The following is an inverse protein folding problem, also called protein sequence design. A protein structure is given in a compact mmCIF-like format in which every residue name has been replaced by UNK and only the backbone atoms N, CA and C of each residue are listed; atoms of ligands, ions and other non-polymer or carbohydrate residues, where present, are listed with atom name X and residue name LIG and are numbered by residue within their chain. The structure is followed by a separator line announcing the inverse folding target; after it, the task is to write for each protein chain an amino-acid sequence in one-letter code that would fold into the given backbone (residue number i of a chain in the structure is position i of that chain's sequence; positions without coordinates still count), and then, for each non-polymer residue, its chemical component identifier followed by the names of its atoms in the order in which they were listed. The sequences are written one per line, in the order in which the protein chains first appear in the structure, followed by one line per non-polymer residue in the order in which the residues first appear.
data_IF_234061802112
#
_entry.id   IF_234061802112
#
_cell.length_a   1.000
_cell.length_b   1.000
_cell.length_c   1.000
_cell.angle_alpha   90.00
_cell.angle_beta   90.00
_cell.angle_gamma   90.00
#
_symmetry.space_group_name_H-M   'P 1'
#
loop_
_entity.id
_entity.type
_entity.pdbx_description
1 polymer ?
#
# COMPACT_ATOMS: atom_id res chain seq x y z
N UNK A 1 -72.17 0.89 75.45
CA UNK A 1 -71.29 0.98 74.01
C UNK A 1 -70.50 1.91 74.45
N UNK A 2 -69.08 1.60 74.27
CA UNK A 2 -67.15 2.18 74.84
C UNK A 2 -67.10 3.08 73.71
N UNK A 3 -67.08 4.06 73.07
CA UNK A 3 -67.29 4.61 72.13
C UNK A 3 -65.57 4.50 72.04
N UNK A 4 -64.98 3.60 71.92
CA UNK A 4 -63.25 3.24 71.14
C UNK A 4 -63.40 3.43 69.29
N UNK A 5 -62.92 4.57 68.70
CA UNK A 5 -62.89 4.22 67.36
C UNK A 5 -61.54 4.07 67.22
N UNK A 6 -61.41 2.44 66.75
CA UNK A 6 -60.02 2.06 66.24
C UNK A 6 -59.23 2.93 64.96
N UNK A 7 -58.31 3.53 65.12
CA UNK A 7 -57.86 3.91 63.94
C UNK A 7 -56.93 3.25 63.46
N UNK A 8 -57.34 2.63 61.94
CA UNK A 8 -56.73 1.80 61.48
C UNK A 8 -55.74 3.19 60.38
N UNK A 9 -54.78 2.74 61.31
CA UNK A 9 -52.89 3.63 60.48
C UNK A 9 -52.87 2.19 59.39
N UNK A 10 -53.58 2.35 58.07
CA UNK A 10 -52.93 1.87 56.94
C UNK A 10 -51.38 2.34 56.80
N UNK A 11 -50.86 1.87 56.77
CA UNK A 11 -49.20 2.08 56.53
C UNK A 11 -49.17 2.61 54.90
N UNK A 12 -48.92 3.79 54.48
CA UNK A 12 -48.91 4.17 52.68
C UNK A 12 -47.51 3.85 52.92
N UNK A 13 -47.32 2.98 52.12
CA UNK A 13 -45.96 2.89 51.60
C UNK A 13 -45.43 4.25 50.34
N UNK A 14 -44.68 5.10 50.09
CA UNK A 14 -44.14 5.97 48.95
C UNK A 14 -44.24 4.75 48.11
N UNK A 15 -44.40 5.22 46.55
CA UNK A 15 -43.90 4.39 45.67
C UNK A 15 -42.45 4.47 45.09
N UNK A 16 -41.82 3.45 44.75
CA UNK A 16 -40.60 2.99 44.51
C UNK A 16 -39.92 4.23 43.47
N UNK A 17 -40.48 4.63 42.19
CA UNK A 17 -40.59 5.26 41.27
C UNK A 17 -40.65 6.55 41.91
N UNK A 18 -41.33 7.42 42.56
CA UNK A 18 -41.49 8.56 43.17
C UNK A 18 -40.09 9.23 43.90
N UNK A 19 -39.35 8.04 44.04
CA UNK A 19 -38.21 8.31 44.72
C UNK A 19 -36.68 7.74 44.46
N UNK A 20 -36.85 6.82 43.39
CA UNK A 20 -35.77 6.56 42.76
C UNK A 20 -35.83 6.64 41.16
N UNK A 21 -35.50 7.39 40.39
CA UNK A 21 -35.63 8.29 39.25
C UNK A 21 -34.58 7.24 38.41
N UNK A 22 -34.40 6.63 37.43
CA UNK A 22 -33.24 6.19 36.36
C UNK A 22 -33.06 6.84 35.44
N UNK A 23 -31.06 6.75 35.87
CA UNK A 23 -30.53 7.66 34.97
C UNK A 23 -29.89 6.61 34.06
N UNK A 24 -28.87 7.52 32.63
CA UNK A 24 -28.10 6.88 32.23
C UNK A 24 -26.62 6.43 32.12
N UNK A 25 -26.16 5.87 32.68
CA UNK A 25 -24.74 5.49 32.78
C UNK A 25 -23.84 6.78 31.79
N UNK A 26 -22.65 7.32 32.70
CA UNK A 26 -22.10 8.32 31.63
C UNK A 26 -21.14 7.41 30.91
N UNK A 27 -20.74 8.40 29.63
CA UNK A 27 -19.84 7.94 28.97
C UNK A 27 -18.66 7.37 29.27
N UNK A 28 -17.74 6.61 28.92
CA UNK A 28 -16.56 6.17 29.13
C UNK A 28 -15.35 7.41 28.55
N UNK A 29 -14.21 7.55 29.48
CA UNK A 29 -13.39 8.55 29.22
C UNK A 29 -12.68 8.46 27.99
N UNK A 30 -12.58 9.43 26.99
CA UNK A 30 -12.29 9.03 25.22
C UNK A 30 -13.17 8.82 24.47
N UNK A 31 -14.39 8.24 24.61
CA UNK A 31 -15.98 8.53 23.73
C UNK A 31 -15.89 9.48 22.75
N UNK A 32 -15.83 9.06 21.60
CA UNK A 32 -15.88 10.21 20.71
C UNK A 32 -16.95 11.22 20.31
N UNK A 33 -16.42 12.35 20.15
CA UNK A 33 -18.15 13.23 20.92
C UNK A 33 -19.25 12.84 19.66
N UNK A 34 -18.96 12.53 18.63
CA UNK A 34 -20.49 11.96 17.85
C UNK A 34 -21.18 10.90 18.76
N UNK A 35 -20.60 9.68 19.19
CA UNK A 35 -21.32 9.03 19.93
C UNK A 35 -21.52 9.13 21.12
N UNK A 36 -20.68 10.11 21.89
CA UNK A 36 -21.21 10.60 22.90
C UNK A 36 -22.90 10.50 23.92
N UNK A 37 -23.13 10.42 24.73
CA UNK A 37 -24.59 9.76 25.50
C UNK A 37 -25.15 8.58 24.61
N UNK A 38 -24.80 8.31 23.59
CA UNK A 38 -25.34 7.23 22.87
C UNK A 38 -24.80 6.18 22.70
N UNK A 39 -26.15 5.02 22.25
CA UNK A 39 -25.65 3.39 22.40
C UNK A 39 -24.99 3.62 21.14
N UNK A 40 -24.15 2.74 20.62
CA UNK A 40 -23.71 2.13 19.21
C UNK A 40 -24.21 0.75 19.07
N UNK A 41 -25.08 0.58 17.87
CA UNK A 41 -25.94 -0.56 17.68
C UNK A 41 -25.43 -1.06 16.15
N UNK A 42 -25.53 -2.23 15.94
CA UNK A 42 -25.44 -3.05 14.71
C UNK A 42 -26.29 -2.77 13.60
N UNK A 43 -27.81 -2.66 13.97
CA UNK A 43 -29.02 -2.94 13.51
C UNK A 43 -28.97 -1.16 13.06
N UNK A 44 -29.82 -1.27 11.90
CA UNK A 44 -30.18 0.63 11.57
C UNK A 44 -31.06 1.53 13.31
N UNK A 45 -30.83 2.52 12.76
CA UNK A 45 -31.09 3.48 14.05
C UNK A 45 -32.44 4.17 13.67
N UNK A 46 -32.67 3.57 13.04
CA UNK A 46 -34.26 4.37 12.67
C UNK A 46 -35.27 4.23 12.70
N UNK A 47 -36.06 4.81 13.24
CA UNK A 47 -37.28 4.97 13.61
C UNK A 47 -38.13 3.54 13.46
N UNK A 48 -38.69 2.70 13.73
CA UNK A 48 -39.28 1.44 13.61
C UNK A 48 -38.19 0.26 13.10
N UNK A 49 -37.23 0.50 13.36
CA UNK A 49 -35.97 -0.79 12.96
C UNK A 49 -36.08 -1.40 14.12
N UNK A 50 -36.01 -3.23 14.02
CA UNK A 50 -35.96 -3.63 14.93
C UNK A 50 -34.07 -3.92 15.68
N UNK A 51 -34.57 -4.18 17.30
CA UNK A 51 -33.27 -4.41 17.83
C UNK A 51 -32.99 -6.07 17.41
N UNK A 52 -31.26 -5.98 17.36
CA UNK A 52 -31.12 -7.40 17.68
C UNK A 52 -31.05 -7.55 19.21
N UNK A 53 -31.42 -9.14 19.81
CA UNK A 53 -30.73 -9.07 21.29
C UNK A 53 -29.56 -8.51 21.64
N UNK A 54 -28.44 -8.63 20.96
CA UNK A 54 -27.03 -7.76 21.14
C UNK A 54 -27.25 -6.00 21.51
N UNK A 55 -27.86 -5.59 20.23
CA UNK A 55 -28.60 -4.40 20.54
C UNK A 55 -29.43 -3.84 21.82
N UNK A 56 -30.35 -5.10 22.10
CA UNK A 56 -31.16 -4.57 22.98
C UNK A 56 -30.53 -4.52 24.69
N UNK A 57 -28.92 -5.64 24.21
CA UNK A 57 -28.35 -6.18 25.80
C UNK A 57 -27.93 -4.63 25.99
N UNK A 58 -26.79 -4.07 24.68
CA UNK A 58 -26.17 -2.64 25.05
C UNK A 58 -26.80 -1.41 25.56
N UNK A 59 -28.38 -1.18 25.14
CA UNK A 59 -29.21 -0.33 25.53
C UNK A 59 -29.42 -0.76 26.94
N UNK A 60 -29.82 -1.74 27.36
CA UNK A 60 -30.33 -2.06 28.42
C UNK A 60 -28.89 -1.66 29.51
N UNK A 61 -27.49 -2.22 29.16
CA UNK A 61 -26.13 -2.16 29.75
C UNK A 61 -25.99 -0.47 29.81
N UNK A 62 -27.15 0.61 29.22
CA UNK A 62 -26.91 2.30 29.14
C UNK A 62 -27.73 3.10 30.71
N UNK A 63 -28.63 1.97 30.98
CA UNK A 63 -29.18 2.17 32.59
C UNK A 63 -28.20 2.20 33.92
N UNK A 64 -27.96 2.94 34.44
CA UNK A 64 -27.82 2.84 35.47
C UNK A 64 -28.36 2.64 36.94
N UNK A 65 -28.31 1.21 37.05
CA UNK A 65 -28.65 0.48 38.08
C UNK A 65 -28.79 0.56 39.67
N UNK A 66 -27.09 1.24 39.88
CA UNK A 66 -26.20 1.39 41.34
C UNK A 66 -26.90 1.89 41.97
N UNK A 67 -28.23 3.27 41.98
CA UNK A 67 -29.01 3.51 42.68
C UNK A 67 -30.50 2.86 43.16
N UNK A 68 -30.81 1.99 42.26
CA UNK A 68 -31.89 1.29 42.01
C UNK A 68 -32.41 0.46 43.21
N UNK A 69 -33.53 0.29 43.76
CA UNK A 69 -33.71 -1.06 44.97
C UNK A 69 -33.61 -2.42 44.55
N UNK A 70 -32.92 -3.36 45.27
CA UNK A 70 -32.87 -4.14 44.90
C UNK A 70 -33.95 -5.20 44.15
N UNK A 71 -34.09 -5.94 43.20
CA UNK A 71 -35.41 -6.84 41.88
C UNK A 71 -35.75 -5.29 41.60
N UNK A 72 -35.41 -4.25 41.03
CA UNK A 72 -35.57 -3.61 40.03
C UNK A 72 -34.98 -4.71 38.43
N UNK A 73 -36.33 -4.59 37.30
CA UNK A 73 -35.73 -5.05 36.49
C UNK A 73 -35.64 -3.88 35.21
N UNK A 74 -34.72 -3.88 33.69
CA UNK A 74 -34.48 -3.06 32.90
C UNK A 74 -34.61 -3.73 31.54
N UNK A 75 -36.01 -3.48 30.78
CA UNK A 75 -36.09 -4.17 29.76
C UNK A 75 -36.61 -3.10 28.43
N UNK A 76 -35.48 -2.99 27.70
CA UNK A 76 -35.51 -2.48 26.38
C UNK A 76 -36.75 -2.50 25.55
N UNK A 77 -37.48 -1.49 24.42
CA UNK A 77 -38.01 -1.92 23.46
C UNK A 77 -37.84 -2.77 22.23
N UNK A 78 -38.29 -3.24 21.53
CA UNK A 78 -37.97 -4.22 20.40
C UNK A 78 -37.98 -3.60 19.41
N UNK A 79 -37.76 -2.07 19.33
CA UNK A 79 -37.81 -1.06 18.26
C UNK A 79 -37.54 -0.10 18.38
N UNK A 80 -36.55 0.46 17.85
CA UNK A 80 -36.04 1.97 17.89
C UNK A 80 -37.38 3.10 17.30
N UNK A 81 -36.98 4.36 18.40
CA UNK A 81 -38.46 5.57 17.98
C UNK A 81 -37.84 6.55 17.96
N UNK A 82 -38.55 7.37 18.81
CA UNK A 82 -37.99 8.49 18.47
C UNK A 82 -38.05 9.21 16.77
N UNK A 83 -37.28 10.32 16.34
CA UNK A 83 -37.09 10.99 15.23
C UNK A 83 -35.65 10.10 14.70
N UNK A 84 -35.50 10.55 12.77
CA UNK A 84 -34.57 10.20 12.04
C UNK A 84 -33.76 10.79 13.02
N UNK A 85 -33.51 12.20 13.53
CA UNK A 85 -32.48 12.64 13.94
C UNK A 85 -32.04 12.53 15.16
N UNK A 86 -33.06 12.52 16.10
CA UNK A 86 -32.33 11.57 17.36
C UNK A 86 -33.60 10.64 17.77
N UNK A 87 -33.01 9.78 17.04
CA UNK A 87 -33.59 8.12 17.17
C UNK A 87 -33.34 7.44 19.07
N UNK A 88 -34.03 6.94 19.32
CA UNK A 88 -34.19 6.59 20.75
C UNK A 88 -34.45 5.42 20.59
N UNK A 89 -34.24 4.74 21.83
CA UNK A 89 -34.33 3.07 22.46
C UNK A 89 -35.53 3.63 23.64
N UNK A 90 -36.87 3.77 23.63
CA UNK A 90 -37.61 3.57 25.40
C UNK A 90 -37.46 1.72 25.68
N UNK A 91 -36.41 2.42 27.39
CA UNK A 91 -36.52 1.04 28.05
C UNK A 91 -37.21 1.34 29.51
N UNK A 92 -38.15 0.27 29.64
CA UNK A 92 -38.99 0.52 30.82
C UNK A 92 -38.10 -0.29 32.16
N UNK A 93 -38.00 0.34 32.83
CA UNK A 93 -38.03 -0.04 34.33
C UNK A 93 -38.75 -0.14 35.46
N UNK A 94 -38.65 -1.76 36.11
CA UNK A 94 -39.83 -1.80 36.44
C UNK A 94 -39.50 -2.55 38.24
N UNK A 95 -39.72 -1.66 39.49
CA UNK A 95 -39.50 -1.85 40.51
C UNK A 95 -40.59 -2.93 41.09
N UNK A 96 -39.73 -3.04 42.44
CA UNK A 96 -40.12 -4.67 43.30
C UNK A 96 -41.41 -4.17 43.89
N UNK A 97 -41.92 -3.10 43.83
CA UNK A 97 -43.37 -2.62 43.97
C UNK A 97 -44.51 -2.70 42.96
N UNK A 98 -43.83 -3.27 41.53
CA UNK A 98 -44.63 -2.75 40.09
C UNK A 98 -44.83 -1.80 39.75
N UNK A 99 -44.40 -0.89 39.79
CA UNK A 99 -44.25 0.74 39.87
C UNK A 99 -43.42 0.61 37.87
N UNK A 100 -43.72 1.53 37.92
CA UNK A 100 -42.53 1.59 36.35
C UNK A 100 -42.39 2.83 35.97
N UNK A 101 -40.82 3.15 35.23
CA UNK A 101 -40.43 4.34 34.81
C UNK A 101 -40.02 4.26 33.41
N UNK A 102 -39.58 5.22 32.59
CA UNK A 102 -39.34 4.94 31.01
C UNK A 102 -38.44 5.70 30.70
N UNK A 103 -37.05 5.35 30.32
CA UNK A 103 -36.07 6.13 30.05
C UNK A 103 -35.42 5.86 28.61
N UNK A 104 -35.34 7.17 27.66
CA UNK A 104 -35.30 6.99 26.69
C UNK A 104 -33.47 7.11 26.44
N UNK A 105 -33.50 6.03 25.50
CA UNK A 105 -31.45 5.87 25.15
C UNK A 105 -31.46 6.12 23.59
N UNK A 106 -30.66 7.63 23.60
CA UNK A 106 -30.43 7.42 22.60
C UNK A 106 -29.02 6.62 21.70
N UNK A 107 -29.56 6.30 20.34
CA UNK A 107 -29.03 5.00 19.70
C UNK A 107 -28.33 5.89 18.81
N UNK A 108 -27.41 5.52 17.83
CA UNK A 108 -26.87 5.69 16.68
C UNK A 108 -26.11 3.83 16.10
N UNK A 109 -26.18 4.15 14.72
CA UNK A 109 -25.99 2.82 14.01
C UNK A 109 -24.49 3.37 14.06
N UNK A 110 -23.61 2.71 14.32
CA UNK A 110 -21.97 2.11 13.98
C UNK A 110 -21.88 2.16 12.90
N UNK A 111 -20.80 2.86 12.27
CA UNK A 111 -20.06 3.28 11.21
C UNK A 111 -19.43 1.85 10.53
N UNK A 112 -18.81 1.18 11.26
CA UNK A 112 -18.47 -0.39 10.64
C UNK A 112 -19.56 -0.93 10.32
N UNK A 113 -20.93 -0.60 10.81
CA UNK A 113 -21.90 -1.34 10.50
C UNK A 113 -22.46 -1.37 9.16
N UNK A 114 -22.01 -0.40 8.89
CA UNK A 114 -23.00 0.54 7.41
C UNK A 114 -21.42 0.76 6.06
N UNK A 115 -20.29 0.87 6.62
CA UNK A 115 -19.49 0.99 6.27
C UNK A 115 -18.37 -0.16 5.93
N UNK A 116 -17.31 -0.76 5.00
CA UNK A 116 -16.42 -1.37 4.80
C UNK A 116 -15.81 -1.23 4.13
N UNK A 117 -14.34 -0.92 4.76
CA UNK A 117 -13.31 -0.67 3.92
C UNK A 117 -12.66 -1.60 3.37
N UNK A 118 -11.79 -1.23 1.68
CA UNK A 118 -11.59 -2.34 0.83
C UNK A 118 -10.23 -1.66 0.26
N UNK A 119 -9.53 -2.69 -0.18
CA UNK A 119 -8.12 -2.55 -1.31
C UNK A 119 -8.64 -1.63 -2.87
N UNK A 120 -7.97 -0.01 -2.56
CA UNK A 120 -7.67 -0.01 -3.52
C UNK A 120 -7.83 -0.38 -5.01
N UNK A 121 -8.39 -0.36 -6.23
CA UNK A 121 -8.38 -0.95 -6.98
C UNK A 121 -6.61 -0.25 -7.76
N UNK A 122 -6.15 -1.14 -9.02
CA UNK A 122 -4.85 -0.40 -9.24
C UNK A 122 -5.17 0.01 -10.26
N UNK A 123 -4.40 0.93 -10.60
CA UNK A 123 -4.32 1.84 -11.55
C UNK A 123 -3.78 0.89 -13.28
N UNK A 124 -4.35 1.35 -14.74
CA UNK A 124 -4.61 1.08 -15.62
C UNK A 124 -2.83 0.36 -15.96
N UNK A 125 -2.64 -1.30 -16.42
CA UNK A 125 -1.52 -1.27 -17.03
C UNK A 125 -0.71 -1.87 -15.89
N UNK A 126 -1.12 -1.64 -14.44
CA UNK A 126 -0.37 -2.28 -12.99
C UNK A 126 -0.18 -4.04 -13.50
N UNK A 127 1.35 -4.42 -13.00
CA UNK A 127 1.50 -5.30 -13.53
C UNK A 127 0.86 -6.68 -13.07
N UNK A 128 0.74 -7.54 -13.72
CA UNK A 128 0.15 -8.77 -12.51
C UNK A 128 0.66 -9.42 -11.59
N UNK A 129 2.02 -9.01 -11.45
CA UNK A 129 2.63 -9.57 -10.03
C UNK A 129 2.70 -8.55 -8.93
N UNK A 130 2.41 -7.41 -9.12
CA UNK A 130 2.16 -6.50 -8.19
C UNK A 130 0.84 -5.75 -7.63
N UNK A 131 -0.15 -6.35 -8.84
CA UNK A 131 -1.78 -6.17 -8.44
C UNK A 131 -2.18 -6.83 -7.45
N UNK A 132 -3.21 -5.57 -6.73
CA UNK A 132 -3.73 -5.65 -5.97
C UNK A 132 -2.66 -5.34 -4.46
N UNK A 133 -1.29 -5.48 -4.56
CA UNK A 133 -0.48 -5.65 -3.78
C UNK A 133 0.38 -4.07 -3.50
N UNK A 134 0.78 -3.72 -2.11
CA UNK A 134 1.47 -2.63 -1.57
C UNK A 134 3.13 -3.04 -1.60
N UNK A 135 3.67 -2.60 -2.27
CA UNK A 135 4.86 -2.39 -3.03
C UNK A 135 6.42 -1.83 -2.06
N UNK A 136 6.91 -2.57 -1.14
CA UNK A 136 7.62 -2.30 0.05
C UNK A 136 9.26 -2.61 -0.24
N UNK A 137 9.77 -1.38 0.47
CA UNK A 137 11.12 -2.00 0.36
C UNK A 137 11.71 -2.84 0.83
N UNK A 138 10.92 -3.14 2.72
CA UNK A 138 11.72 -3.75 3.20
C UNK A 138 10.96 -5.38 2.58
N UNK A 139 11.28 -6.26 3.44
CA UNK A 139 11.12 -7.74 3.48
C UNK A 139 9.71 -8.06 3.73
N UNK A 140 8.94 -8.73 2.37
CA UNK A 140 7.82 -9.47 2.78
C UNK A 140 7.58 -10.39 3.15
N UNK A 141 8.69 -10.93 3.78
CA UNK A 141 8.14 -12.12 4.82
C UNK A 141 7.49 -12.04 5.80
N UNK A 142 7.23 -12.73 6.50
CA UNK A 142 6.31 -12.50 8.03
C UNK A 142 6.92 -12.36 9.02
N UNK A 143 6.47 -11.58 10.10
CA UNK A 143 7.56 -10.47 10.93
C UNK A 143 8.25 -9.80 10.67
N UNK A 144 8.89 -9.55 9.82
CA UNK A 144 9.70 -8.69 8.92
C UNK A 144 9.14 -7.39 9.54
N UNK A 145 9.85 -6.11 9.61
CA UNK A 145 9.47 -4.82 10.19
C UNK A 145 9.00 -4.04 9.45
N UNK A 146 8.15 -2.96 9.25
CA UNK A 146 7.92 -2.18 8.48
C UNK A 146 8.43 -1.03 8.57
N UNK A 147 8.83 -0.27 7.90
CA UNK A 147 9.52 1.47 7.68
C UNK A 147 8.42 1.97 7.62
N UNK A 148 8.89 3.40 8.01
CA UNK A 148 7.49 4.61 7.41
C UNK A 148 6.64 4.56 6.32
N UNK A 149 8.06 4.51 5.44
CA UNK A 149 7.78 4.28 4.00
C UNK A 149 7.05 3.39 3.77
N UNK A 150 7.32 1.88 4.16
CA UNK A 150 6.58 0.49 3.77
C UNK A 150 5.09 1.12 4.26
N UNK A 151 4.65 1.70 5.38
CA UNK A 151 3.37 1.67 5.67
C UNK A 151 2.61 2.74 5.49
N UNK A 152 2.81 3.94 4.68
CA UNK A 152 2.60 5.04 3.76
C UNK A 152 2.03 4.06 2.35
N UNK A 153 2.65 3.18 1.81
CA UNK A 153 2.43 2.55 0.91
C UNK A 153 1.41 1.18 1.03
N UNK A 154 1.11 0.93 2.42
CA UNK A 154 0.55 0.04 2.52
C UNK A 154 -1.12 0.80 2.83
N UNK A 155 -1.14 1.64 3.35
CA UNK A 155 -2.17 2.82 3.29
C UNK A 155 -2.35 3.28 2.25
N UNK A 156 -1.79 3.44 1.47
CA UNK A 156 -2.13 4.15 0.09
C UNK A 156 -3.30 3.12 -0.46
N UNK A 157 -2.94 1.70 -0.31
CA UNK A 157 -3.82 0.45 -0.82
C UNK A 157 -5.04 0.76 -0.14
N UNK A 158 -5.23 1.34 0.89
CA UNK A 158 -7.35 1.30 1.51
C UNK A 158 -8.04 2.48 1.25
N UNK A 159 -8.86 1.64 0.45
CA UNK A 159 -10.05 2.77 -0.23
C UNK A 159 -10.97 3.54 0.76
N UNK A 160 -10.26 4.91 1.04
CA UNK A 160 -11.04 5.44 2.36
C UNK A 160 -12.59 6.42 1.45
N UNK A 161 -12.74 6.25 -0.09
CA UNK A 161 -13.54 7.07 -0.75
C UNK A 161 -14.52 7.39 -0.85
N UNK A 162 -15.47 6.18 0.00
CA UNK A 162 -16.56 5.87 0.38
C UNK A 162 -16.91 5.70 2.23
N UNK A 163 -15.43 6.02 2.91
CA UNK A 163 -15.93 5.87 4.32
C UNK A 163 -16.56 7.25 4.71
N UNK A 164 -16.97 7.50 6.24
CA UNK A 164 -17.21 8.82 6.32
C UNK A 164 -15.80 9.74 6.92
N UNK A 165 -16.14 11.07 6.70
CA UNK A 165 -14.92 12.08 6.86
C UNK A 165 -14.52 11.69 8.52
N UNK A 166 -13.09 12.17 8.86
CA UNK A 166 -12.85 11.64 10.07
C UNK A 166 -11.85 10.38 10.23
N UNK A 167 -12.51 9.20 9.45
CA UNK A 167 -12.05 8.20 9.34
C UNK A 167 -10.13 7.89 9.42
N UNK A 168 -9.55 7.07 9.98
CA UNK A 168 -8.19 7.08 10.33
C UNK A 168 -7.90 5.85 9.84
N UNK A 169 -6.82 5.57 9.42
CA UNK A 169 -6.24 4.24 8.85
C UNK A 169 -4.59 4.11 9.30
N UNK A 170 -4.67 3.02 9.98
CA UNK A 170 -3.27 2.46 10.76
C UNK A 170 -2.40 1.03 10.45
N UNK A 171 -1.28 1.12 9.60
CA UNK A 171 -1.03 0.07 9.16
C UNK A 171 -0.70 -0.60 10.91
N UNK A 172 -0.30 -2.32 10.66
CA UNK A 172 0.38 -2.71 11.63
C UNK A 172 1.60 -2.40 11.62
N UNK A 173 2.88 -2.62 12.54
CA UNK A 173 4.41 -2.34 12.44
C UNK A 173 4.77 -3.36 11.55
N UNK A 174 4.18 -4.74 10.91
CA UNK A 174 4.98 -5.54 10.98
C UNK A 174 4.14 -6.19 10.01
N UNK A 175 4.69 -7.18 8.54
CA UNK A 175 4.27 -8.34 7.89
C UNK A 175 3.72 -9.28 8.69
N UNK A 176 2.54 -9.68 7.92
CA UNK A 176 1.65 -10.54 8.60
C UNK A 176 1.17 -11.89 7.71
N UNK A 177 0.23 -12.48 7.96
CA UNK A 177 -0.24 -13.92 6.58
C UNK A 177 0.77 -14.88 6.75
N UNK A 178 1.12 -15.31 5.40
CA UNK A 178 1.99 -16.93 5.08
C UNK A 178 2.94 -16.38 3.99
N UNK A 179 4.56 -16.73 4.25
CA UNK A 179 5.45 -16.49 3.41
C UNK A 179 4.55 -16.47 1.29
N UNK A 180 3.90 -16.84 1.40
CA UNK A 180 3.03 -17.11 0.35
C UNK A 180 2.32 -16.35 -0.49
N UNK A 181 1.45 -16.16 1.13
CA UNK A 181 0.34 -15.11 1.30
C UNK A 181 0.74 -14.01 2.20
N UNK A 182 1.98 -12.87 2.01
CA UNK A 182 1.93 -11.83 2.94
C UNK A 182 0.85 -10.59 2.67
N UNK A 183 0.90 -10.33 3.98
CA UNK A 183 -0.05 -9.22 4.18
C UNK A 183 0.55 -8.23 5.43
N UNK A 184 -0.32 -6.72 5.06
CA UNK A 184 -0.09 -6.16 6.23
C UNK A 184 -1.68 -5.79 7.01
N UNK A 185 -1.98 -6.34 8.21
CA UNK A 185 -3.25 -5.69 8.89
C UNK A 185 -3.38 -4.89 8.95
N UNK A 186 -4.38 -3.94 8.67
CA UNK A 186 -4.87 -2.29 8.55
C UNK A 186 -6.27 -1.95 9.62
N UNK A 187 -5.57 -1.17 10.61
CA UNK A 187 -7.37 -1.15 11.56
C UNK A 187 -7.77 0.20 11.05
N UNK A 188 -9.04 0.07 10.48
CA UNK A 188 -9.71 1.61 10.12
C UNK A 188 -10.36 2.29 11.15
N UNK A 189 -10.22 3.43 11.83
CA UNK A 189 -10.82 4.32 12.69
C UNK A 189 -11.75 4.49 12.52
N UNK A 190 -13.64 4.30 13.09
CA UNK A 190 -14.43 5.30 12.32
C UNK A 190 -14.84 6.49 13.43
N UNK A 191 -15.04 7.49 12.41
CA UNK A 191 -15.16 8.83 13.33
C UNK A 191 -16.17 8.43 14.91
N UNK A 192 -17.13 7.29 14.88
CA UNK A 192 -17.30 7.09 16.27
C UNK A 192 -17.09 6.08 17.32
N UNK A 193 -15.65 5.76 16.47
CA UNK A 193 -14.56 4.74 17.45
C UNK A 193 -15.28 3.57 17.08
N UNK A 194 -15.87 3.38 16.57
CA UNK A 194 -15.96 1.31 15.98
C UNK A 194 -14.74 1.48 15.06
N UNK A 195 -14.37 0.27 14.74
CA UNK A 195 -13.13 -0.05 14.07
C UNK A 195 -13.31 -1.48 13.08
N UNK A 196 -12.33 -1.43 11.93
CA UNK A 196 -12.63 -2.53 11.05
C UNK A 196 -11.09 -2.70 10.75
N UNK A 197 -11.21 -4.51 10.44
CA UNK A 197 -9.66 -4.58 10.02
C UNK A 197 -9.76 -5.03 8.36
N UNK A 198 -8.46 -4.18 7.42
CA UNK A 198 -8.73 -5.02 6.22
C UNK A 198 -6.90 -5.35 6.38
N UNK A 199 -7.22 -6.75 5.10
CA UNK A 199 -5.17 -6.95 4.54
C UNK A 199 -5.00 -6.54 3.99
N UNK A 200 -4.08 -6.23 3.39
CA UNK A 200 -3.09 -5.42 2.69
C UNK A 200 -2.25 -6.41 1.76
N UNK A 201 -2.50 -7.40 0.82
CA UNK A 201 -1.07 -8.04 0.45
C UNK A 201 -0.21 -7.25 0.16
N UNK A 202 1.61 -7.69 0.67
CA UNK A 202 2.83 -7.08 0.38
C UNK A 202 3.78 -7.71 -0.89
N UNK A 203 4.37 -6.79 -1.70
CA UNK A 203 5.54 -8.07 -2.33
C UNK A 203 6.90 -6.95 -2.00
N UNK A 204 7.55 -7.63 -1.79
CA UNK A 204 9.13 -6.67 -1.69
C UNK A 204 9.59 -6.41 -2.80
N UNK A 205 9.89 -4.93 -2.94
CA UNK A 205 10.18 -4.37 -4.74
C UNK A 205 11.23 -5.61 -5.09
N UNK A 206 11.34 -5.75 -6.27
CA UNK A 206 12.21 -6.29 -7.39
C UNK A 206 13.43 -5.64 -7.14
N UNK A 207 13.52 -4.41 -6.89
CA UNK A 207 13.84 -3.28 -7.43
C UNK A 207 14.69 -2.73 -5.82
N UNK A 208 14.02 -3.20 -4.55
CA UNK A 208 14.91 -3.53 -3.11
C UNK A 208 15.91 -4.37 -3.27
N UNK A 209 15.99 -5.70 -3.88
CA UNK A 209 16.99 -7.13 -3.97
C UNK A 209 17.43 -7.24 -4.87
N UNK A 210 16.95 -6.99 -6.06
CA UNK A 210 18.30 -6.54 -7.52
C UNK A 210 18.81 -5.53 -7.61
N UNK A 211 19.76 -5.33 -7.85
CA UNK A 211 21.33 -4.32 -8.39
C UNK A 211 21.39 -4.72 -9.93
N UNK A 212 20.79 -3.69 -11.07
CA UNK A 212 21.84 -4.20 -12.33
C UNK A 212 23.19 -4.00 -12.54
N UNK A 213 24.02 -4.73 -12.94
CA UNK A 213 25.50 -4.69 -13.20
C UNK A 213 25.95 -4.78 -14.70
N UNK A 214 26.90 -4.36 -15.13
CA UNK A 214 27.39 -4.75 -16.14
C UNK A 214 28.26 -5.48 -16.44
N UNK A 215 28.31 -6.56 -17.49
CA UNK A 215 28.56 -7.77 -18.14
C UNK A 215 30.36 -7.80 -18.07
N UNK A 216 30.70 -8.64 -17.69
CA UNK A 216 32.32 -8.52 -17.45
C UNK A 216 32.98 -8.04 -18.96
N UNK A 217 33.86 -7.58 -18.98
CA UNK A 217 34.62 -7.71 -20.40
C UNK A 217 35.19 -9.43 -21.11
N UNK A 218 35.13 -10.04 -22.05
CA UNK A 218 36.05 -10.64 -22.37
C UNK A 218 37.00 -10.71 -22.38
N UNK A 219 37.68 -11.94 -22.24
CA UNK A 219 38.98 -12.11 -22.01
C UNK A 219 39.99 -11.73 -23.57
N UNK A 220 40.64 -10.69 -23.13
CA UNK A 220 41.46 -9.88 -24.47
C UNK A 220 40.99 -8.94 -24.80
N UNK A 221 39.87 -8.19 -23.80
CA UNK A 221 39.57 -6.86 -24.44
C UNK A 221 40.43 -5.77 -24.31
N UNK A 222 41.32 -5.16 -25.46
CA UNK A 222 41.79 -3.76 -25.45
C UNK A 222 41.98 -3.33 -24.02
N UNK A 223 42.69 -2.24 -23.06
CA UNK A 223 42.70 -1.26 -22.31
C UNK A 223 41.81 -0.20 -22.50
N UNK A 224 41.55 0.18 -23.46
CA UNK A 224 41.39 1.51 -24.06
C UNK A 224 39.84 1.29 -24.42
N UNK A 225 39.10 0.09 -24.16
CA UNK A 225 37.47 -0.79 -24.49
C UNK A 225 37.29 -0.83 -23.10
N UNK A 226 38.17 -1.12 -22.14
CA UNK A 226 37.78 -2.00 -20.55
C UNK A 226 36.90 -1.05 -20.38
N UNK A 227 35.86 -1.80 -19.82
CA UNK A 227 34.46 -1.69 -19.71
C UNK A 227 33.58 -0.67 -20.03
N UNK A 228 34.13 -0.46 -21.09
CA UNK A 228 33.18 0.17 -22.28
C UNK A 228 32.44 -0.59 -23.23
N UNK A 229 31.34 -0.07 -23.54
CA UNK A 229 30.51 -0.60 -25.10
C UNK A 229 31.06 0.28 -26.52
N UNK A 230 31.15 0.01 -27.31
CA UNK A 230 31.78 -0.16 -28.69
C UNK A 230 30.13 0.70 -29.24
N UNK A 231 30.36 1.59 -30.10
CA UNK A 231 29.47 2.17 -30.57
C UNK A 231 29.63 2.87 -32.01
N UNK A 232 28.99 2.71 -33.04
CA UNK A 232 29.17 2.92 -34.25
C UNK A 232 28.66 4.56 -34.33
N UNK A 233 27.63 5.09 -33.67
CA UNK A 233 27.52 6.52 -32.97
C UNK A 233 28.55 7.55 -32.36
N UNK A 234 28.56 8.74 -32.79
CA UNK A 234 29.47 9.85 -31.69
C UNK A 234 29.23 9.72 -30.02
N UNK A 235 30.06 8.98 -29.78
CA UNK A 235 30.20 8.79 -28.25
C UNK A 235 30.36 10.19 -27.12
N UNK A 236 30.47 11.66 -27.94
CA UNK A 236 30.02 12.81 -27.49
C UNK A 236 28.69 13.31 -26.78
N UNK A 237 28.72 13.92 -25.45
CA UNK A 237 27.42 13.74 -24.83
C UNK A 237 26.35 14.51 -25.89
N UNK A 238 24.90 14.70 -25.74
CA UNK A 238 24.14 14.47 -26.05
C UNK A 238 23.75 14.11 -27.65
N UNK A 239 24.65 13.09 -28.52
CA UNK A 239 24.75 12.63 -29.49
C UNK A 239 23.82 11.30 -29.65
N UNK A 240 22.66 11.29 -30.43
CA UNK A 240 21.57 10.45 -30.96
C UNK A 240 22.09 8.73 -30.71
N UNK A 241 21.36 7.96 -30.52
CA UNK A 241 22.12 6.70 -30.67
C UNK A 241 21.10 5.74 -31.56
N UNK A 242 21.94 5.25 -32.31
CA UNK A 242 21.08 4.27 -33.70
C UNK A 242 20.24 3.50 -32.70
N UNK A 243 19.27 2.49 -33.50
CA UNK A 243 18.86 1.14 -32.67
C UNK A 243 19.84 -0.30 -32.43
N UNK A 244 20.50 -0.24 -33.50
CA UNK A 244 22.06 -0.96 -33.26
C UNK A 244 23.26 -0.91 -32.19
N UNK A 245 23.74 0.45 -32.00
CA UNK A 245 24.07 1.63 -30.85
C UNK A 245 23.16 1.23 -29.50
N UNK A 246 21.63 1.02 -29.22
CA UNK A 246 21.76 0.74 -28.12
C UNK A 246 21.16 -0.66 -27.94
N UNK A 247 21.10 -1.52 -29.24
CA UNK A 247 21.06 -2.90 -29.22
C UNK A 247 22.41 -3.66 -27.97
N UNK A 248 23.67 -2.98 -29.00
CA UNK A 248 25.01 -3.32 -28.09
C UNK A 248 25.13 -2.89 -26.80
N UNK A 249 24.53 -1.34 -26.20
CA UNK A 249 24.70 -1.20 -24.62
C UNK A 249 23.56 -1.89 -24.02
N UNK A 250 22.30 -2.34 -24.60
CA UNK A 250 21.38 -2.88 -24.09
C UNK A 250 22.06 -4.69 -23.65
N UNK A 251 22.91 -5.22 -24.53
CA UNK A 251 23.08 -6.38 -23.89
C UNK A 251 24.34 -6.23 -23.07
N UNK A 252 25.24 -5.16 -22.92
CA UNK A 252 26.55 -4.82 -21.73
C UNK A 252 25.81 -5.05 -20.26
N UNK A 253 24.16 -4.80 -20.32
CA UNK A 253 23.70 -5.13 -19.01
C UNK A 253 23.74 -6.35 -18.89
N UNK A 254 24.17 -7.15 -17.49
CA UNK A 254 24.20 -8.59 -17.21
C UNK A 254 22.53 -8.36 -16.39
N UNK A 255 21.69 -9.34 -17.49
CA UNK A 255 20.56 -9.71 -16.69
C UNK A 255 20.08 -11.00 -15.80
N UNK A 256 21.60 -11.71 -16.02
CA UNK A 256 21.62 -12.98 -15.45
C UNK A 256 20.97 -13.31 -14.02
N UNK A 257 21.28 -12.24 -13.24
CA UNK A 257 20.58 -12.82 -11.94
C UNK A 257 19.54 -11.48 -11.79
N UNK A 258 18.82 -10.94 -12.73
CA UNK A 258 17.58 -10.19 -12.26
C UNK A 258 16.66 -11.37 -12.73
N UNK A 259 15.22 -11.10 -12.23
CA UNK A 259 14.15 -11.74 -12.45
C UNK A 259 13.47 -11.87 -13.51
N UNK A 260 13.20 -13.28 -14.23
CA UNK A 260 12.67 -13.31 -15.50
C UNK A 260 11.21 -12.39 -15.88
N UNK A 261 11.74 -11.76 -17.21
CA UNK A 261 10.59 -10.41 -17.32
C UNK A 261 11.22 -9.17 -17.37
N UNK A 262 12.61 -8.93 -16.75
CA UNK A 262 12.96 -7.87 -16.55
C UNK A 262 13.41 -7.22 -18.48
N UNK A 263 13.18 -5.68 -18.25
CA UNK A 263 13.23 -5.27 -19.60
C UNK A 263 14.24 -4.16 -19.21
N UNK A 264 15.05 -3.92 -19.82
CA UNK A 264 16.52 -2.99 -20.24
C UNK A 264 16.20 -2.32 -21.24
N UNK A 265 15.71 -0.75 -21.20
CA UNK A 265 16.30 0.04 -21.68
C UNK A 265 16.81 1.08 -22.17
N UNK A 266 17.58 1.10 -23.20
CA UNK A 266 18.79 2.47 -23.78
C UNK A 266 18.35 3.94 -23.31
N UNK A 267 18.70 4.79 -23.31
CA UNK A 267 18.08 6.21 -23.33
C UNK A 267 18.37 6.57 -24.85
N UNK A 268 18.17 7.67 -25.58
CA UNK A 268 18.23 7.87 -26.86
C UNK A 268 19.40 8.38 -27.01
N UNK A 269 20.04 9.22 -26.34
CA UNK A 269 21.57 10.06 -26.42
C UNK A 269 22.51 9.59 -24.98
N UNK A 270 23.48 9.68 -26.22
CA UNK A 270 24.56 9.50 -25.30
C UNK A 270 24.25 10.81 -23.79
N UNK A 271 24.76 10.65 -22.75
CA UNK A 271 25.07 11.29 -21.69
C UNK A 271 26.35 11.51 -20.98
N UNK A 272 26.49 11.62 -19.28
CA UNK A 272 27.92 11.81 -18.96
C UNK A 272 28.60 13.36 -19.40
N UNK A 273 30.09 13.32 -19.23
CA UNK A 273 31.38 14.06 -19.76
C UNK A 273 31.78 13.68 -21.03
N UNK A 274 32.09 14.75 -21.68
CA UNK A 274 32.82 14.07 -23.23
C UNK A 274 34.45 13.00 -22.64
N UNK A 275 34.95 13.03 -21.28
CA UNK A 275 35.92 12.13 -21.00
C UNK A 275 35.59 10.86 -20.04
N UNK A 276 34.27 10.74 -19.52
CA UNK A 276 33.55 9.61 -19.60
C UNK A 276 31.78 9.82 -19.64
N UNK A 277 31.94 9.88 -21.30
CA UNK A 277 30.51 9.15 -21.68
C UNK A 277 30.05 8.24 -21.31
N UNK A 278 28.73 8.12 -21.16
CA UNK A 278 27.80 7.15 -20.76
C UNK A 278 26.54 7.21 -21.17
N UNK A 279 25.94 6.01 -21.33
CA UNK A 279 24.31 5.91 -22.02
C UNK A 279 23.86 5.66 -20.59
N UNK A 280 22.52 5.89 -19.98
CA UNK A 280 21.64 5.77 -18.73
C UNK A 280 20.71 4.87 -19.41
N UNK A 281 20.64 3.94 -18.92
CA UNK A 281 19.93 2.54 -19.23
C UNK A 281 18.83 2.42 -18.10
N UNK A 282 17.75 1.97 -18.20
CA UNK A 282 17.04 2.09 -17.48
C UNK A 282 16.04 0.79 -17.65
N UNK A 283 16.28 -0.05 -16.18
CA UNK A 283 15.59 -1.74 -15.72
C UNK A 283 14.57 -1.45 -15.31
N UNK A 284 13.82 -2.39 -15.98
CA UNK A 284 12.03 -2.48 -15.52
C UNK A 284 11.77 -3.53 -14.97
N UNK A 285 11.63 -4.42 -14.22
CA UNK A 285 11.46 -5.09 -13.57
C UNK A 285 10.01 -5.71 -13.34
N UNK A 286 9.57 -6.94 -13.48
CA UNK A 286 8.65 -8.09 -13.61
C UNK A 286 7.07 -6.96 -12.46
N UNK A 287 7.74 -6.59 -11.21
CA UNK A 287 6.69 -5.88 -10.57
C UNK A 287 6.33 -4.38 -11.02
N UNK A 288 7.05 -3.66 -12.19
CA UNK A 288 6.88 -2.23 -12.53
C UNK A 288 7.64 -1.39 -11.72
N UNK A 289 8.55 -1.93 -11.05
CA UNK A 289 9.81 -1.49 -10.05
C UNK A 289 10.66 -0.95 -10.62
N UNK A 290 12.09 0.24 -11.06
CA UNK A 290 12.20 0.53 -12.03
C UNK A 290 14.31 1.08 -11.17
N UNK A 291 15.13 0.29 -11.79
CA UNK A 291 16.66 0.89 -11.58
C UNK A 291 17.20 1.18 -13.07
N UNK A 292 17.96 2.48 -12.64
CA UNK A 292 18.71 3.24 -13.62
C UNK A 292 20.14 2.91 -13.06
N UNK A 293 20.95 2.43 -14.60
CA UNK A 293 22.63 2.07 -14.80
C UNK A 293 22.82 2.94 -15.65
N UNK A 294 24.61 3.44 -15.52
CA UNK A 294 24.79 4.12 -16.67
C UNK A 294 26.44 2.86 -17.05
N UNK A 295 25.79 2.83 -18.02
CA UNK A 295 27.05 1.94 -19.10
C UNK A 295 28.03 2.53 -20.00
N UNK A 296 29.07 2.67 -19.40
CA UNK A 296 29.96 3.64 -20.33
C UNK A 296 30.25 3.08 -21.78
N UNK A 297 30.66 4.17 -23.08
CA UNK A 297 30.41 4.07 -24.30
C UNK A 297 31.56 4.74 -24.62
N UNK A 298 32.05 4.24 -26.16
CA UNK A 298 33.54 4.29 -27.01
C UNK A 298 33.12 4.42 -28.25
N UNK A 299 33.52 5.69 -29.07
CA UNK A 299 32.93 5.38 -30.70
C UNK A 299 34.17 4.87 -30.91
N UNK A 300 33.72 3.82 -32.17
CA UNK A 300 34.89 2.96 -32.81
C UNK A 300 35.96 3.82 -33.70
N UNK A 301 36.98 3.54 -33.31
CA UNK A 301 38.01 4.23 -34.45
C UNK A 301 37.97 3.74 -35.62
N UNK A 302 37.31 2.50 -36.36
CA UNK A 302 36.65 2.38 -37.86
C UNK A 302 35.37 3.38 -37.94
N UNK A 303 34.98 3.66 -37.61
CA UNK A 303 33.50 4.92 -37.83
C UNK A 303 33.92 5.98 -37.76
N UNK A 304 35.54 6.35 -37.79
CA UNK A 304 35.49 7.55 -37.85
C UNK A 304 37.14 7.67 -38.74
N UNK A 305 37.77 6.35 -39.01
CA UNK A 305 39.31 6.09 -40.04
C UNK A 305 38.93 4.96 -40.66
N UNK A 306 38.93 5.64 -41.95
CA UNK A 306 38.93 4.41 -42.82
C UNK A 306 40.55 4.38 -43.30
N UNK A 307 40.87 3.25 -43.26
CA UNK A 307 42.36 2.81 -43.71
C UNK A 307 43.09 3.00 -45.16
N UNK A 308 43.99 4.00 -45.81
CA UNK A 308 44.24 4.00 -47.11
C UNK A 308 45.43 3.62 -47.24
N UNK A 309 45.66 2.70 -48.76
CA UNK A 309 47.29 2.64 -49.35
C UNK A 309 47.48 3.93 -49.03
N UNK A 310 49.31 3.76 -48.84
CA UNK A 310 49.95 4.45 -48.72
C UNK A 310 49.99 4.63 -50.50
N UNK A 311 50.24 6.07 -51.35
CA UNK A 311 50.06 6.66 -52.77
C UNK A 311 51.25 5.78 -53.27
N UNK A 312 51.23 5.14 -54.45
CA UNK A 312 53.13 4.71 -54.95
C UNK A 312 53.61 6.42 -54.93
N UNK A 313 55.25 5.65 -54.88
CA UNK A 313 56.44 6.82 -55.13
C UNK A 313 55.97 7.62 -56.25
N UNK A 314 56.29 8.43 -56.88
CA UNK A 314 56.49 9.12 -58.25
C UNK A 314 57.60 8.45 -58.84
N UNK A 315 57.20 7.94 -60.00
CA UNK A 315 57.61 6.88 -60.98
C UNK A 315 57.86 5.52 -60.75
N UNK A 316 56.79 4.81 -59.86
CA UNK A 316 56.45 3.59 -60.27
C UNK A 316 56.38 3.18 -60.71
N UNK A 317 56.78 1.67 -61.40
CA UNK A 317 56.40 0.97 -62.88
C UNK A 317 54.57 0.61 -62.31
N UNK A 318 54.04 1.02 -64.01
CA UNK A 318 52.92 0.41 -63.77
C UNK A 318 52.16 -0.67 -63.32
N UNK A 319 53.40 -1.54 -63.46
CA UNK A 319 53.08 -2.81 -62.83
C UNK A 319 53.22 -3.29 -61.69
N UNK A 320 53.72 -2.23 -60.55
CA UNK A 320 53.60 -2.27 -59.59
C UNK A 320 52.80 -1.14 -58.61
N UNK A 321 51.66 -1.03 -59.51
CA UNK A 321 51.13 -0.01 -58.64
C UNK A 321 49.77 -0.25 -57.77
N UNK A 322 49.48 -0.33 -56.56
CA UNK A 322 49.03 -0.17 -55.80
C UNK A 322 49.72 -1.67 -55.01
N UNK A 323 50.44 -2.23 -55.51
CA UNK A 323 51.14 -3.51 -55.12
C UNK A 323 52.04 -3.55 -54.12
N UNK A 324 52.40 -4.53 -52.70
CA UNK A 324 53.62 -4.41 -52.14
C UNK A 324 54.79 -5.18 -52.84
N UNK A 325 56.09 -4.34 -52.91
CA UNK A 325 57.03 -5.39 -53.63
C UNK A 325 57.70 -6.12 -53.03
N UNK A 326 57.82 -7.27 -52.60
CA UNK A 326 58.19 -8.28 -51.61
C UNK A 326 59.44 -8.93 -52.49
N UNK A 327 60.64 -9.35 -51.62
CA UNK A 327 61.59 -9.79 -51.85
C UNK A 327 62.20 -11.53 -52.14
N UNK A 328 60.74 -11.87 -52.41
CA UNK A 328 60.44 -13.14 -52.60
C UNK A 328 59.71 -13.05 -53.60
N UNK A 329 58.97 -14.63 -54.17
CA UNK A 329 58.44 -14.87 -55.47
C UNK A 329 56.78 -14.96 -55.19
N UNK A 330 56.26 -14.58 -55.97
CA UNK A 330 54.58 -14.09 -56.22
C UNK A 330 53.67 -15.52 -56.17
N UNK A 331 54.78 -16.91 -55.83
CA UNK A 331 53.96 -17.91 -56.08
C UNK A 331 53.56 -18.52 -54.23
N UNK A 332 52.00 -19.28 -54.65
CA UNK A 332 51.48 -19.11 -53.39
C UNK A 332 51.55 -20.29 -52.31
N UNK A 333 53.56 -20.70 -52.60
CA UNK A 333 54.03 -21.41 -51.75
C UNK A 333 54.95 -21.24 -51.34
N UNK A 334 55.71 -19.98 -51.64
CA UNK A 334 57.15 -19.51 -51.53
C UNK A 334 56.75 -19.29 -49.68
N UNK A 335 57.59 -19.35 -48.88
CA UNK A 335 57.64 -19.56 -47.38
C UNK A 335 59.05 -18.15 -47.24
N UNK A 336 58.03 -17.25 -47.00
CA UNK A 336 58.80 -15.69 -46.47
C UNK A 336 60.02 -15.95 -45.23
#
# INVERSE_FOLDING_TARGET
PDGTTDTIEVPVKQKDSATNEPTVKPDADGTPEISAGKVLIDGSDKPESPLSPADQEAVKDKVDTSNLPAGTTVTPADKVTGTPDNPVVEVTVTYPDGTTDTVNIPVKQKDSAINEPSVKADEPNTPAISAGKALIDGSDKPNSPLSDADKEAVKDKVDTSKLPDGTTVTPADKVTGTPDNPVVEVTVIYPDGTTDTVNIPVKQKDSAINEPTVKPDADGTPEISAGKVLIDGSDKPNSPLTDADKAVVADKVDTSNLPEGTVVTPADKVSGTPENPVVEVTVTYPDGTTDTINVPVKQKDSAVNEPTVKADEPNTPAVSAGKALIDGSDTPESPL
#
